data_IF_079152769483
#
_entry.id   IF_079152769483
#
_cell.length_a   1.000
_cell.length_b   1.000
_cell.length_c   1.000
_cell.angle_alpha   90.00
_cell.angle_beta   90.00
_cell.angle_gamma   90.00
#
_symmetry.space_group_name_H-M   'P 1'
#
loop_
_entity.id
_entity.type
_entity.pdbx_description
1 polymer ?
#
# COMPACT_ATOMS: atom_id res chain seq x y z
N UNK A 1 -5.65 -5.90 -18.87
CA UNK A 1 -5.18 -7.03 -17.62
C UNK A 1 -5.30 -6.78 -16.17
N UNK A 2 -4.60 -7.14 -15.83
CA UNK A 2 -3.62 -6.66 -14.43
C UNK A 2 -4.66 -6.06 -13.67
N UNK A 3 -4.51 -4.56 -14.10
CA UNK A 3 -5.98 -3.34 -12.98
C UNK A 3 -7.36 -4.15 -13.09
N UNK A 4 -8.06 -5.15 -14.17
CA UNK A 4 -9.27 -5.70 -14.23
C UNK A 4 -9.03 -6.51 -13.17
N UNK A 5 -8.34 -7.63 -13.36
CA UNK A 5 -8.38 -8.59 -12.27
C UNK A 5 -7.74 -8.25 -10.59
N UNK A 6 -7.33 -6.96 -10.71
CA UNK A 6 -6.93 -6.96 -9.44
C UNK A 6 -8.52 -5.80 -8.80
N UNK A 7 -8.93 -5.18 -9.43
CA UNK A 7 -10.59 -5.07 -9.35
C UNK A 7 -11.29 -5.91 -9.68
N UNK A 8 -11.64 -6.71 -9.60
CA UNK A 8 -12.72 -8.21 -9.95
C UNK A 8 -13.11 -8.04 -8.63
N UNK A 9 -12.71 -7.72 -7.65
CA UNK A 9 -13.08 -8.50 -5.94
C UNK A 9 -13.68 -6.99 -5.46
N UNK A 10 -13.16 -6.05 -6.19
CA UNK A 10 -13.62 -4.57 -5.90
C UNK A 10 -15.00 -4.23 -5.97
N UNK A 11 -15.82 -3.77 -4.57
CA UNK A 11 -17.42 -3.33 -4.97
C UNK A 11 -17.16 -2.07 -4.12
N UNK A 12 -17.64 -1.08 -5.33
CA UNK A 12 -17.87 0.17 -4.60
C UNK A 12 -19.14 0.75 -4.07
N UNK A 13 -19.20 1.07 -2.91
CA UNK A 13 -20.04 0.80 -1.79
C UNK A 13 -19.18 0.37 -0.09
N UNK A 14 -18.28 -0.61 -0.42
CA UNK A 14 -17.63 -1.02 0.57
C UNK A 14 -17.28 -0.50 2.14
N UNK A 15 -17.99 -0.13 2.94
CA UNK A 15 -17.95 0.17 4.39
C UNK A 15 -17.56 1.13 4.89
N UNK A 16 -16.64 1.76 3.82
CA UNK A 16 -15.95 3.11 4.16
C UNK A 16 -16.42 4.57 3.60
N UNK A 17 -17.40 4.75 3.17
CA UNK A 17 -17.96 6.30 2.56
C UNK A 17 -17.31 7.68 3.31
N UNK A 18 -16.61 8.49 2.63
CA UNK A 18 -16.70 9.57 2.89
C UNK A 18 -17.57 10.37 2.80
N UNK A 19 -17.73 10.80 4.54
CA UNK A 19 -18.71 11.77 5.10
C UNK A 19 -18.40 13.39 4.31
N UNK A 20 -19.82 13.78 4.32
CA UNK A 20 -19.74 15.36 3.77
C UNK A 20 -19.30 16.37 4.87
N UNK A 21 -18.57 15.60 5.97
CA UNK A 21 -17.98 16.58 7.40
C UNK A 21 -16.41 16.95 7.01
N UNK A 22 -16.29 17.95 8.10
CA UNK A 22 -14.61 18.23 8.03
C UNK A 22 -13.76 16.65 8.11
N UNK A 23 -12.65 17.40 7.68
CA UNK A 23 -12.15 16.51 7.63
C UNK A 23 -11.24 16.26 8.85
N UNK A 24 -11.19 15.34 9.86
CA UNK A 24 -10.33 14.94 10.78
C UNK A 24 -9.13 14.50 11.13
N UNK A 25 -8.07 15.12 11.80
CA UNK A 25 -6.19 14.28 11.60
C UNK A 25 -6.40 14.00 12.89
N UNK A 26 -5.80 12.59 13.14
CA UNK A 26 -5.39 12.20 14.51
C UNK A 26 -3.58 11.47 14.06
N UNK A 27 -2.87 11.95 15.06
CA UNK A 27 -1.61 11.18 14.85
C UNK A 27 -1.20 10.54 16.26
N UNK A 28 0.52 9.76 15.99
CA UNK A 28 0.53 9.15 17.07
C UNK A 28 1.91 8.79 16.21
N UNK A 29 3.32 8.64 17.32
CA UNK A 29 4.33 8.01 16.85
C UNK A 29 4.93 6.95 17.33
N UNK A 30 5.86 6.02 16.93
CA UNK A 30 6.46 5.51 17.56
C UNK A 30 7.55 5.52 18.13
N UNK A 31 7.83 4.79 19.39
CA UNK A 31 9.15 4.67 20.26
C UNK A 31 10.87 4.45 19.49
N UNK A 32 11.28 5.15 20.01
CA UNK A 32 12.53 5.21 19.13
C UNK A 32 13.27 3.72 19.06
N UNK A 33 12.87 3.02 19.59
CA UNK A 33 13.14 1.71 19.90
C UNK A 33 12.29 0.59 18.73
N UNK A 34 11.52 0.74 18.75
CA UNK A 34 10.17 0.56 18.29
C UNK A 34 10.46 0.88 16.25
N UNK A 35 10.92 2.07 16.09
CA UNK A 35 11.13 2.79 15.01
C UNK A 35 12.52 2.11 14.45
N UNK A 36 13.35 1.76 15.24
CA UNK A 36 14.44 0.98 15.01
C UNK A 36 14.85 -0.49 14.46
N UNK A 37 13.77 -0.94 15.16
CA UNK A 37 13.44 -2.56 14.84
C UNK A 37 12.76 -2.75 13.66
N UNK A 38 11.28 -1.58 13.50
CA UNK A 38 10.91 -1.81 11.78
C UNK A 38 11.34 -1.45 10.61
N UNK A 39 12.77 -0.38 11.01
CA UNK A 39 13.31 -0.23 10.07
C UNK A 39 14.79 -0.84 9.50
N UNK A 40 15.12 -2.31 10.50
CA UNK A 40 15.60 -2.61 10.34
C UNK A 40 15.31 -4.99 10.60
N UNK A 41 15.41 -5.14 12.11
CA UNK A 41 15.15 -6.24 12.51
C UNK A 41 14.33 -6.86 11.55
N UNK A 42 13.08 -6.19 11.75
CA UNK A 42 11.63 -6.68 10.99
C UNK A 42 11.44 -7.25 9.65
N UNK A 43 12.47 -6.78 9.21
CA UNK A 43 12.55 -7.31 7.57
C UNK A 43 12.56 -8.40 7.22
N UNK A 44 13.82 -9.24 8.18
CA UNK A 44 14.43 -10.47 8.02
C UNK A 44 13.93 -11.48 8.25
N UNK A 45 12.90 -11.74 8.70
CA UNK A 45 11.74 -12.49 8.51
C UNK A 45 11.56 -12.99 7.29
N UNK A 46 10.94 -12.10 6.62
CA UNK A 46 10.13 -11.99 5.32
C UNK A 46 10.67 -11.46 4.20
N UNK A 47 12.37 -10.69 4.45
CA UNK A 47 12.62 -9.72 3.31
C UNK A 47 11.65 -9.37 3.01
N UNK A 48 11.09 -8.49 3.49
CA UNK A 48 9.78 -7.17 2.84
C UNK A 48 10.83 -5.65 3.36
N UNK A 49 10.29 -4.76 2.59
CA UNK A 49 10.26 -3.62 2.73
C UNK A 49 9.34 -2.62 4.01
N UNK A 50 9.52 -1.58 3.94
CA UNK A 50 8.85 -0.84 5.45
C UNK A 50 6.94 -0.89 4.82
N UNK A 51 7.15 -0.71 3.28
CA UNK A 51 5.88 -0.34 3.24
C UNK A 51 4.73 -1.92 3.17
N UNK A 52 5.80 -3.03 3.33
CA UNK A 52 4.75 -4.35 3.31
C UNK A 52 4.18 -4.47 5.04
N UNK A 53 5.10 -4.01 5.43
CA UNK A 53 4.95 -4.36 6.63
C UNK A 53 3.67 -2.65 7.28
N UNK A 54 3.79 -1.70 7.13
CA UNK A 54 2.74 -1.18 7.14
C UNK A 54 1.30 -1.11 6.42
N UNK A 55 1.54 -1.49 5.71
CA UNK A 55 -0.51 -2.04 5.11
C UNK A 55 -0.48 -2.95 4.97
N UNK A 56 0.33 -3.93 5.64
CA UNK A 56 -0.18 -5.50 6.38
C UNK A 56 -0.94 -4.48 7.77
N UNK A 57 -0.49 -3.64 8.98
CA UNK A 57 -0.80 -3.50 9.75
C UNK A 57 -2.16 -2.82 9.33
N UNK A 58 -2.38 -1.74 8.61
CA UNK A 58 -3.30 -1.36 7.94
C UNK A 58 -4.70 -2.36 7.64
N UNK A 59 -4.47 -3.24 6.69
CA UNK A 59 -5.28 -4.63 6.50
C UNK A 59 -5.65 -4.90 7.72
N UNK A 60 -5.03 -5.45 8.66
CA UNK A 60 -5.56 -5.98 9.94
C UNK A 60 -6.37 -4.80 11.17
N UNK A 61 -5.58 -3.39 10.81
CA UNK A 61 -6.36 -2.26 11.52
C UNK A 61 -7.85 -2.40 11.30
N UNK A 62 -8.01 -2.09 9.46
CA UNK A 62 -9.57 -2.80 8.84
C UNK A 62 -10.33 -3.45 9.28
N UNK A 63 -9.42 -4.78 8.74
CA UNK A 63 -10.34 -6.13 9.39
C UNK A 63 -10.92 -5.75 10.78
N UNK A 64 -10.18 -5.39 11.91
CA UNK A 64 -10.86 -5.10 13.10
C UNK A 64 -11.95 -4.10 13.51
N UNK A 65 -11.68 -3.07 12.45
CA UNK A 65 -12.83 -2.01 12.11
C UNK A 65 -14.61 -2.45 11.31
N UNK A 66 -14.09 -3.79 10.06
CA UNK A 66 -15.68 -4.24 9.46
C UNK A 66 -15.43 -5.55 9.63
N UNK A 67 -14.83 -6.26 9.99
CA UNK A 67 -14.53 -7.36 9.93
C UNK A 67 -14.08 -8.50 8.74
N UNK A 68 -13.85 -7.40 7.22
CA UNK A 68 -13.46 -7.75 6.01
C UNK A 68 -11.96 -8.13 6.09
N UNK A 69 -11.60 -9.54 5.58
CA UNK A 69 -10.35 -9.94 5.01
C UNK A 69 -9.56 -9.74 4.17
N UNK A 70 -9.94 -8.54 3.17
CA UNK A 70 -9.66 -8.14 1.75
C UNK A 70 -9.62 -6.92 1.82
N UNK A 71 -8.98 -6.18 1.45
CA UNK A 71 -9.21 -4.55 1.17
C UNK A 71 -8.46 -3.98 0.16
N UNK A 72 -9.05 -2.75 -0.20
CA UNK A 72 -8.29 -2.25 -1.13
C UNK A 72 -7.93 -0.79 -0.87
N UNK A 73 -6.72 -0.26 -1.36
CA UNK A 73 -6.13 1.08 -0.95
C UNK A 73 -5.74 1.44 -1.77
N UNK A 74 -5.42 3.00 -1.99
CA UNK A 74 -4.67 3.67 -3.19
C UNK A 74 -3.68 4.63 -2.65
N UNK A 75 -2.61 3.29 -2.83
CA UNK A 75 -1.01 4.16 -2.75
C UNK A 75 -0.46 5.12 -3.66
N UNK A 76 0.00 5.56 -3.19
CA UNK A 76 1.29 6.57 -4.10
C UNK A 76 2.66 6.82 -3.84
N UNK A 77 2.79 6.81 -5.37
CA UNK A 77 4.10 6.57 -5.58
C UNK A 77 5.27 8.11 -6.43
N UNK A 78 6.09 7.59 -6.29
CA UNK A 78 7.19 8.46 -6.51
C UNK A 78 6.55 9.57 -8.24
N UNK A 79 6.49 8.43 -9.05
CA UNK A 79 6.43 8.76 -10.56
C UNK A 79 7.45 9.00 -11.33
N UNK A 80 8.26 8.76 -10.78
CA UNK A 80 9.89 8.99 -11.54
C UNK A 80 10.24 7.52 -11.98
N UNK A 81 9.92 6.51 -11.99
CA UNK A 81 9.92 5.49 -12.49
C UNK A 81 10.86 5.02 -13.48
N UNK A 82 11.41 4.31 -13.87
CA UNK A 82 12.48 4.33 -15.06
C UNK A 82 11.54 3.37 -15.98
N UNK A 83 10.74 4.27 -16.67
CA UNK A 83 10.17 4.06 -17.94
C UNK A 83 10.51 3.66 -19.05
N UNK A 84 11.55 4.91 -19.42
CA UNK A 84 12.33 4.92 -21.08
C UNK A 84 14.09 5.47 -20.21
N UNK A 85 14.59 4.54 -20.73
CA UNK A 85 16.21 4.77 -20.85
C UNK A 85 16.28 6.06 -21.21
N UNK A 86 15.68 7.01 -21.78
CA UNK A 86 16.49 8.02 -22.51
C UNK A 86 16.07 9.30 -21.30
N UNK A 87 14.94 9.09 -20.45
CA UNK A 87 14.22 10.02 -19.32
C UNK A 87 15.16 10.19 -18.23
N UNK A 88 15.63 10.99 -17.67
CA UNK A 88 16.17 11.42 -16.78
C UNK A 88 15.79 12.41 -16.05
N UNK A 89 14.55 12.21 -14.69
CA UNK A 89 13.95 13.00 -14.07
C UNK A 89 14.68 13.61 -13.04
N UNK A 90 16.11 12.98 -12.30
CA UNK A 90 16.17 13.02 -11.04
C UNK A 90 16.28 15.07 -10.71
N UNK A 91 16.81 15.50 -11.47
CA UNK A 91 16.42 17.22 -11.42
C UNK A 91 15.36 17.66 -11.59
N UNK A 92 14.79 16.87 -11.86
CA UNK A 92 13.58 17.78 -12.60
C UNK A 92 12.60 18.35 -11.51
N UNK A 93 11.94 19.98 -11.46
CA UNK A 93 10.95 19.58 -10.90
C UNK A 93 9.64 19.65 -11.16
N UNK A 94 8.71 19.15 -11.06
CA UNK A 94 7.04 18.82 -11.42
C UNK A 94 6.38 18.27 -10.38
N UNK A 95 5.03 17.73 -10.70
CA UNK A 95 4.10 17.33 -10.16
C UNK A 95 4.20 15.98 -10.66
N UNK A 96 4.70 14.81 -10.35
CA UNK A 96 4.68 13.41 -10.45
C UNK A 96 4.28 12.40 -9.80
N UNK A 97 3.79 12.74 -8.77
CA UNK A 97 3.02 11.70 -7.97
C UNK A 97 1.66 10.54 -9.13
N UNK A 98 1.99 9.52 -8.43
CA UNK A 98 0.69 8.17 -9.16
C UNK A 98 0.21 7.63 -8.51
N UNK A 99 -1.00 7.32 -8.81
CA UNK A 99 -2.17 6.47 -7.36
C UNK A 99 -2.42 5.63 -8.46
N UNK A 100 -2.40 4.50 -7.43
CA UNK A 100 -2.22 3.12 -7.92
C UNK A 100 -3.23 2.01 -6.67
N UNK A 101 -4.11 1.39 -7.09
CA UNK A 101 -5.08 0.63 -5.96
C UNK A 101 -4.20 -0.71 -5.76
N UNK A 102 -3.46 -1.03 -4.74
CA UNK A 102 -3.34 -2.13 -4.20
C UNK A 102 -4.41 -2.98 -2.81
N UNK A 103 -4.26 -3.99 -3.58
CA UNK A 103 -4.89 -5.35 -2.71
C UNK A 103 -4.59 -5.72 -1.38
N UNK A 104 -4.98 -5.61 -0.52
CA UNK A 104 -4.53 -5.91 1.15
C UNK A 104 -5.04 -7.40 1.75
N UNK A 105 -4.78 -8.44 1.20
CA UNK A 105 -5.16 -9.86 1.58
C UNK A 105 -4.78 -10.12 3.08
N UNK A 106 -5.59 -10.89 4.13
CA UNK A 106 -5.44 -11.22 5.30
C UNK A 106 -5.64 -12.85 5.31
N UNK A 107 -4.16 -13.37 5.58
CA UNK A 107 -4.17 -15.14 5.68
C UNK A 107 -4.89 -15.24 7.33
N UNK A 108 -4.74 -15.91 7.10
CA UNK A 108 -5.77 -16.68 8.85
C UNK A 108 -4.24 -16.55 10.43
N UNK A 109 -3.07 -16.34 9.56
CA UNK A 109 -2.04 -16.20 10.40
C UNK A 109 -1.22 -14.52 10.03
N UNK A 110 -0.97 -14.16 10.98
CA UNK A 110 -0.10 -12.88 10.85
C UNK A 110 1.11 -12.81 9.44
N UNK A 111 2.23 -14.42 9.51
CA UNK A 111 2.88 -14.37 8.71
C UNK A 111 2.55 -15.06 7.26
N UNK A 112 0.77 -15.41 6.94
CA UNK A 112 1.01 -15.61 5.83
C UNK A 112 -0.27 -13.87 5.52
N UNK A 113 -0.42 -13.19 6.46
CA UNK A 113 -0.81 -12.11 5.88
C UNK A 113 0.38 -10.80 5.08
N UNK A 114 1.50 -11.01 6.06
CA UNK A 114 2.71 -10.29 5.59
C UNK A 114 3.20 -10.62 4.14
N UNK A 115 3.17 -12.18 4.16
CA UNK A 115 3.50 -12.96 2.32
C UNK A 115 2.70 -12.22 1.47
N UNK A 116 1.13 -12.61 2.29
CA UNK A 116 0.15 -12.49 0.71
C UNK A 116 0.16 -10.36 0.46
N UNK A 117 0.63 -9.43 1.39
CA UNK A 117 0.23 -8.24 0.90
C UNK A 117 1.96 -7.90 0.02
N UNK A 118 2.85 -8.61 0.80
CA UNK A 118 3.96 -8.39 -0.04
C UNK A 118 4.12 -8.76 -1.88
N UNK A 119 3.82 -9.77 -1.67
CA UNK A 119 3.49 -10.51 -3.00
C UNK A 119 2.52 -9.61 -3.60
N UNK A 120 1.15 -8.98 -3.55
CA UNK A 120 0.54 -8.14 -3.74
C UNK A 120 1.30 -6.77 -4.63
N UNK A 121 2.51 -6.20 -3.25
CA UNK A 121 3.28 -4.96 -4.04
C UNK A 121 3.91 -5.17 -5.05
N UNK A 122 4.47 -6.63 -4.93
CA UNK A 122 5.21 -6.89 -6.31
C UNK A 122 4.67 -7.13 -7.12
N UNK A 123 3.69 -7.70 -7.55
CA UNK A 123 2.89 -7.76 -8.73
C UNK A 123 2.44 -6.68 -9.33
N UNK A 124 2.37 -5.19 -8.54
CA UNK A 124 2.00 -4.03 -9.42
C UNK A 124 2.87 -4.07 -10.28
N UNK A 125 2.58 -3.56 -11.85
CA UNK A 125 3.68 -3.36 -12.69
C UNK A 125 4.22 -1.84 -12.39
N UNK A 126 5.01 -1.59 -13.04
CA UNK A 126 6.34 -0.17 -13.22
C UNK A 126 5.81 0.65 -11.88
N UNK A 127 5.43 0.37 -10.57
CA UNK A 127 5.37 0.94 -9.23
C UNK A 127 3.83 1.54 -9.75
N UNK A 128 3.37 1.07 -10.57
CA UNK A 128 1.49 1.70 -10.76
C UNK A 128 1.55 3.26 -11.78
N UNK A 129 2.87 3.47 -12.17
CA UNK A 129 2.47 4.76 -13.29
C UNK A 129 1.73 4.35 -14.45
N UNK A 130 1.20 2.75 -14.37
CA UNK A 130 0.05 2.70 -15.68
C UNK A 130 -1.03 2.64 -15.51
N UNK A 131 -1.37 2.86 -14.01
CA UNK A 131 -2.86 2.85 -13.71
C UNK A 131 -3.51 4.17 -13.85
N UNK A 132 -2.85 5.47 -13.19
CA UNK A 132 -3.98 6.86 -12.80
C UNK A 132 -4.14 7.64 -14.34
N UNK A 133 -4.58 8.46 -14.81
CA UNK A 133 -5.23 8.90 -16.01
C UNK A 133 -4.01 9.35 -16.76
#
# INVERSE_FOLDING_TARGET
AYWNDLLADFHPGDRFTAGAGAAHAEQFVLGEQDTRDLLGPAHRAYHTHIDDLLLTALGCALEAVDGGRTHHVLVEGHGREDIDPALDVSGTVGWFTTLYPVRLPLGAELGESIRAVKESLRTVPDKGIGYGP
#
